data_IF_203901720746
#
_entry.id   IF_203901720746
#
_cell.length_a   1.000
_cell.length_b   1.000
_cell.length_c   1.000
_cell.angle_alpha   90.00
_cell.angle_beta   90.00
_cell.angle_gamma   90.00
#
_symmetry.space_group_name_H-M   'P 1'
#
loop_
_entity.id
_entity.type
_entity.pdbx_description
1 polymer ?
#
# COMPACT_ATOMS: atom_id res chain seq x y z
N UNK A 1 4.18 -26.59 53.70
CA UNK A 1 3.17 -25.50 52.97
C UNK A 1 3.55 -24.57 51.60
N UNK A 2 3.10 -25.36 50.51
CA UNK A 2 3.48 -24.57 49.48
C UNK A 2 4.07 -23.04 49.68
N UNK A 3 5.08 -22.54 48.96
CA UNK A 3 5.42 -20.79 48.99
C UNK A 3 4.41 -21.03 47.83
N UNK A 4 4.27 -19.05 47.88
CA UNK A 4 3.24 -18.94 46.46
C UNK A 4 4.41 -17.95 45.57
N UNK A 5 5.54 -19.30 45.47
CA UNK A 5 6.54 -18.59 44.40
C UNK A 5 5.94 -19.04 42.84
N UNK A 6 4.53 -19.28 42.76
CA UNK A 6 4.55 -20.47 41.42
C UNK A 6 2.91 -19.77 40.94
N UNK A 7 2.96 -18.30 41.11
CA UNK A 7 1.52 -17.96 40.11
C UNK A 7 2.46 -17.43 38.83
N UNK A 8 2.40 -18.61 38.38
CA UNK A 8 2.09 -18.66 36.57
C UNK A 8 2.95 -17.08 35.61
N UNK A 9 3.92 -18.15 35.42
CA UNK A 9 4.95 -17.53 34.42
C UNK A 9 4.58 -18.38 32.86
N UNK A 10 3.42 -17.79 32.44
CA UNK A 10 2.33 -18.12 31.30
C UNK A 10 2.08 -16.69 30.86
N UNK A 11 2.67 -15.83 30.96
CA UNK A 11 2.28 -14.66 29.72
C UNK A 11 2.56 -15.15 28.16
N UNK A 12 1.48 -15.43 27.41
CA UNK A 12 1.12 -16.59 26.46
C UNK A 12 2.22 -15.77 24.91
N UNK A 13 3.22 -16.05 24.48
CA UNK A 13 3.98 -15.60 23.65
C UNK A 13 3.07 -15.48 22.42
N UNK A 14 1.64 -15.91 22.98
CA UNK A 14 0.66 -15.42 21.45
C UNK A 14 0.06 -14.19 21.08
N UNK A 15 0.82 -13.30 22.66
CA UNK A 15 0.29 -12.19 22.31
C UNK A 15 1.10 -11.16 21.86
N UNK A 16 2.35 -11.62 20.55
CA UNK A 16 2.65 -11.42 19.74
C UNK A 16 2.41 -11.67 18.71
N UNK A 17 0.76 -11.27 18.64
CA UNK A 17 0.00 -11.14 17.38
C UNK A 17 0.21 -9.83 17.06
N UNK A 18 1.43 -9.72 16.14
CA UNK A 18 1.89 -8.23 15.93
C UNK A 18 0.56 -8.01 14.91
N UNK A 19 -0.39 -6.83 15.29
CA UNK A 19 -0.59 -6.07 14.02
C UNK A 19 0.00 -5.77 12.83
N UNK A 20 -0.23 -6.06 12.14
CA UNK A 20 0.59 -6.16 10.54
C UNK A 20 -0.22 -4.72 9.77
N UNK A 21 0.85 -4.14 9.86
CA UNK A 21 0.71 -2.89 9.09
C UNK A 21 1.43 -2.47 7.50
N UNK A 22 0.76 -2.12 6.43
CA UNK A 22 1.28 -1.76 5.26
C UNK A 22 1.16 -0.26 5.31
N UNK A 23 2.05 0.23 4.09
CA UNK A 23 2.22 1.30 3.59
C UNK A 23 1.39 1.50 2.54
N UNK A 24 -0.06 1.85 2.31
CA UNK A 24 -0.91 1.53 1.13
C UNK A 24 -1.35 3.03 0.34
N UNK A 25 -1.73 2.98 -1.30
CA UNK A 25 -2.17 3.89 -1.62
C UNK A 25 -3.16 3.04 -2.76
N UNK A 26 -4.57 3.80 -3.04
CA UNK A 26 -5.40 3.41 -4.11
C UNK A 26 -4.69 4.08 -5.53
N UNK A 27 -5.05 3.89 -6.53
CA UNK A 27 -4.60 4.01 -7.83
C UNK A 27 -5.21 3.67 -8.69
N UNK A 28 -5.03 4.42 -10.16
CA UNK A 28 -5.60 3.54 -11.36
C UNK A 28 -4.46 3.47 -12.22
N UNK A 29 -4.41 2.47 -12.69
CA UNK A 29 -3.27 2.33 -13.81
C UNK A 29 -3.69 2.40 -15.00
N UNK A 30 -2.48 3.58 -15.55
CA UNK A 30 -2.40 3.51 -17.22
C UNK A 30 -1.59 3.28 -17.63
N UNK A 31 -1.46 2.94 -18.91
CA UNK A 31 -0.78 2.37 -20.44
C UNK A 31 -0.23 3.65 -20.60
N UNK A 32 1.51 3.67 -20.56
CA UNK A 32 1.87 5.04 -20.93
C UNK A 32 1.71 5.08 -22.99
N UNK A 33 0.80 6.11 -23.22
CA UNK A 33 0.78 6.40 -24.23
C UNK A 33 2.45 6.69 -25.18
N UNK A 34 2.52 6.63 -26.27
CA UNK A 34 3.29 7.00 -27.15
C UNK A 34 4.43 8.17 -26.88
N UNK A 35 3.38 9.14 -26.79
CA UNK A 35 3.39 10.50 -26.44
C UNK A 35 4.55 10.34 -24.66
N UNK A 36 4.36 9.49 -24.06
CA UNK A 36 4.65 9.85 -21.97
C UNK A 36 6.12 9.16 -22.81
N UNK A 37 6.03 7.74 -23.71
CA UNK A 37 7.58 7.27 -23.62
C UNK A 37 8.18 7.80 -24.52
N UNK A 38 8.67 8.54 -25.47
CA UNK A 38 9.16 9.31 -26.41
C UNK A 38 9.77 10.51 -25.53
N UNK A 39 8.61 10.99 -24.40
CA UNK A 39 9.06 11.95 -23.10
C UNK A 39 10.11 11.43 -22.08
N UNK A 40 9.81 10.41 -21.80
CA UNK A 40 10.68 9.66 -20.78
C UNK A 40 12.08 9.42 -21.71
N UNK A 41 12.11 8.52 -22.95
CA UNK A 41 13.08 8.92 -23.53
C UNK A 41 13.68 10.06 -23.69
N UNK A 42 13.32 11.39 -24.11
CA UNK A 42 14.15 12.49 -24.54
C UNK A 42 14.75 13.07 -22.71
N UNK A 43 13.67 12.86 -21.95
CA UNK A 43 14.46 13.28 -20.02
C UNK A 43 15.87 12.30 -20.23
N UNK A 44 15.77 11.33 -20.39
CA UNK A 44 16.72 10.25 -20.48
C UNK A 44 18.29 10.81 -20.55
N UNK A 45 18.00 10.88 -21.62
CA UNK A 45 18.81 11.90 -22.97
C UNK A 45 19.61 12.78 -22.57
N UNK A 46 18.89 13.91 -21.82
CA UNK A 46 19.48 15.10 -21.41
C UNK A 46 20.70 14.59 -20.02
N UNK A 47 21.26 13.82 -19.79
CA UNK A 47 21.86 13.38 -19.16
C UNK A 47 21.77 13.62 -17.40
N UNK A 48 20.68 14.38 -17.21
CA UNK A 48 20.39 14.93 -15.66
C UNK A 48 20.06 13.81 -14.58
N UNK A 49 20.88 13.86 -13.48
CA UNK A 49 20.34 12.92 -12.17
C UNK A 49 18.85 13.16 -11.61
N UNK A 50 17.66 12.03 -12.90
CA UNK A 50 16.35 12.24 -12.72
C UNK A 50 16.88 10.45 -12.20
N UNK A 51 15.39 10.40 -11.36
CA UNK A 51 15.36 9.18 -11.26
C UNK A 51 13.85 9.16 -11.68
N UNK A 52 14.07 8.05 -12.83
CA UNK A 52 12.57 8.08 -13.63
C UNK A 52 11.43 7.03 -13.56
N UNK A 53 10.25 6.71 -13.60
CA UNK A 53 9.37 5.94 -13.17
C UNK A 53 9.66 4.94 -14.35
N UNK A 54 9.62 3.48 -14.19
CA UNK A 54 9.45 2.31 -14.79
C UNK A 54 8.02 2.30 -15.17
N UNK A 55 8.23 2.14 -16.95
CA UNK A 55 6.60 1.84 -17.31
C UNK A 55 6.00 1.37 -16.92
N UNK A 56 6.08 0.02 -16.45
CA UNK A 56 4.97 -0.54 -15.68
C UNK A 56 4.55 -0.31 -14.14
N UNK A 57 5.18 0.42 -13.26
CA UNK A 57 4.90 1.21 -12.30
C UNK A 57 3.88 2.35 -12.33
N UNK A 58 3.68 3.04 -13.98
CA UNK A 58 2.47 3.98 -14.00
C UNK A 58 1.27 4.02 -13.61
N UNK A 59 1.02 4.64 -12.90
CA UNK A 59 -0.37 4.73 -12.31
C UNK A 59 -0.63 6.30 -11.59
N UNK A 60 -1.96 6.72 -11.80
CA UNK A 60 -2.85 7.66 -11.19
C UNK A 60 -2.78 7.58 -9.72
N UNK A 61 -2.12 7.99 -8.66
CA UNK A 61 -2.68 7.74 -7.24
C UNK A 61 -3.75 8.69 -7.40
N UNK A 62 -4.40 8.14 -6.11
CA UNK A 62 -6.16 8.69 -6.12
C UNK A 62 -6.14 8.79 -4.84
N UNK A 63 -5.34 8.20 -4.14
CA UNK A 63 -5.68 8.40 -2.33
C UNK A 63 -4.51 7.77 -1.34
N UNK A 64 -3.55 8.67 -1.01
CA UNK A 64 -2.87 8.05 -0.13
C UNK A 64 -3.12 7.15 1.37
N UNK A 65 -2.66 6.20 1.60
CA UNK A 65 -3.68 5.27 3.22
C UNK A 65 -2.67 5.90 3.98
N UNK A 66 -0.94 5.81 3.86
CA UNK A 66 -0.30 5.99 4.74
C UNK A 66 -0.17 4.24 5.58
N UNK A 67 0.70 4.71 6.86
CA UNK A 67 0.67 2.97 7.33
C UNK A 67 -0.99 3.26 8.03
N UNK A 68 -1.20 1.39 7.54
CA UNK A 68 -2.61 1.31 7.79
C UNK A 68 -2.51 -0.13 7.79
N UNK A 69 -3.24 -0.16 9.03
CA UNK A 69 -3.61 -1.70 9.70
C UNK A 69 -4.14 -2.63 8.62
N UNK A 70 -3.25 -4.32 8.40
CA UNK A 70 -3.93 -5.02 7.38
C UNK A 70 -5.58 -5.61 7.65
N UNK A 71 -5.76 -5.04 8.96
CA UNK A 71 -7.05 -5.48 9.12
C UNK A 71 -8.41 -4.63 8.83
N UNK A 72 -7.50 -3.55 8.43
CA UNK A 72 -8.96 -2.54 7.96
C UNK A 72 -8.91 -2.60 6.03
N UNK A 73 -8.22 -4.17 5.77
CA UNK A 73 -8.12 -4.22 4.45
C UNK A 73 -9.72 -4.58 3.37
N UNK A 74 -10.04 -5.28 4.02
CA UNK A 74 -11.46 -5.68 3.53
C UNK A 74 -12.23 -4.37 3.89
N UNK A 75 -12.52 -3.39 4.63
CA UNK A 75 -13.13 -2.67 4.93
C UNK A 75 -13.01 -1.11 3.94
N UNK A 76 -11.60 -0.95 3.47
CA UNK A 76 -11.39 -0.98 2.69
C UNK A 76 -11.79 -0.74 1.11
N UNK A 77 -11.85 -2.53 0.91
CA UNK A 77 -12.22 -3.30 -0.70
C UNK A 77 -13.73 -2.50 -0.47
N UNK A 78 -14.33 -2.72 0.26
CA UNK A 78 -15.79 -2.62 0.88
C UNK A 78 -16.27 -1.19 0.41
N UNK A 79 -15.60 -0.23 0.51
CA UNK A 79 -15.45 1.16 0.78
C UNK A 79 -15.51 1.24 -0.93
N UNK A 80 -14.29 1.25 -1.44
CA UNK A 80 -14.02 1.32 -2.44
C UNK A 80 -14.89 1.42 -3.89
N UNK A 81 -15.62 -0.14 -3.24
CA UNK A 81 -16.56 -0.70 -4.15
C UNK A 81 -18.33 0.01 -4.24
N UNK A 82 -18.44 0.18 -2.94
CA UNK A 82 -19.26 1.15 -2.92
C UNK A 82 -19.43 2.40 -3.48
N UNK A 83 -18.17 3.09 -3.50
CA UNK A 83 -17.95 4.43 -4.05
C UNK A 83 -17.81 4.55 -5.69
N UNK A 84 -17.68 3.77 -6.14
CA UNK A 84 -17.90 3.44 -7.47
C UNK A 84 -19.47 3.04 -8.23
N UNK A 85 -20.08 2.37 -7.47
CA UNK A 85 -20.98 2.03 -8.22
C UNK A 85 -22.59 3.06 -9.12
N UNK A 86 -22.12 4.27 -8.92
CA UNK A 86 -22.87 5.17 -9.66
C UNK A 86 -22.10 5.72 -11.00
N UNK A 87 -20.60 5.43 -10.72
CA UNK A 87 -19.48 6.15 -11.77
C UNK A 87 -19.42 4.37 -13.01
N UNK A 88 -19.85 5.53 -14.32
CA UNK A 88 -19.41 5.07 -15.41
C UNK A 88 -18.13 5.45 -15.99
N UNK A 89 -17.17 4.34 -16.45
CA UNK A 89 -15.93 4.34 -17.62
C UNK A 89 -15.99 5.62 -18.51
#
# INVERSE_FOLDING_TARGET
>A
MFDSSYQESFIPIIIISQYMSFRGFIAIDIKPTDEIKKFLEDLDKTKAKLKLVELENMHITLKFLGETQEEHIDKIIEIIENSIGNIKP
#
